data_IF_236829429712
#
_entry.id   IF_236829429712
#
_cell.length_a   1.000
_cell.length_b   1.000
_cell.length_c   1.000
_cell.angle_alpha   90.00
_cell.angle_beta   90.00
_cell.angle_gamma   90.00
#
_symmetry.space_group_name_H-M   'P 1'
#
loop_
_entity.id
_entity.type
_entity.pdbx_description
1 polymer ?
#
# COMPACT_ATOMS: atom_id res chain seq x y z
N UNK A 1 26.97 40.94 -8.36
CA UNK A 1 27.67 39.69 -9.16
C UNK A 1 26.31 39.20 -9.84
N UNK A 2 25.47 38.53 -10.68
CA UNK A 2 24.52 37.74 -10.66
C UNK A 2 25.50 36.47 -10.89
N UNK A 3 25.12 35.43 -9.88
CA UNK A 3 25.39 34.21 -9.55
C UNK A 3 25.06 33.02 -10.53
N UNK A 4 26.41 32.61 -11.25
CA UNK A 4 26.44 31.54 -12.67
C UNK A 4 25.89 30.27 -12.01
N UNK A 5 24.40 29.98 -12.54
CA UNK A 5 23.84 28.97 -11.93
C UNK A 5 23.83 27.66 -12.90
N UNK A 6 24.51 28.15 -14.36
CA UNK A 6 24.23 27.03 -14.94
C UNK A 6 25.04 25.51 -14.95
N UNK A 7 25.99 25.48 -13.74
CA UNK A 7 27.02 24.28 -13.36
C UNK A 7 26.08 23.57 -12.80
N UNK A 8 24.83 24.41 -12.07
CA UNK A 8 24.06 23.23 -11.03
C UNK A 8 22.93 22.83 -11.72
N UNK A 9 22.75 23.39 -13.42
CA UNK A 9 21.78 22.88 -14.15
C UNK A 9 22.75 21.63 -14.97
N UNK A 10 23.63 21.61 -15.10
CA UNK A 10 24.48 20.77 -15.73
C UNK A 10 25.02 19.08 -15.02
N UNK A 11 25.07 19.79 -13.66
CA UNK A 11 24.75 18.45 -12.99
C UNK A 11 23.83 17.63 -12.10
N UNK A 12 22.73 18.64 -12.06
CA UNK A 12 21.20 17.74 -12.50
C UNK A 12 20.94 17.17 -14.06
N UNK A 13 21.16 18.04 -15.14
CA UNK A 13 21.51 16.43 -16.03
C UNK A 13 22.08 15.51 -15.53
N UNK A 14 23.25 15.63 -15.60
CA UNK A 14 24.38 14.48 -15.05
C UNK A 14 23.24 13.76 -14.27
N UNK A 15 22.17 13.76 -13.30
CA UNK A 15 21.56 12.72 -12.24
C UNK A 15 20.86 12.26 -13.56
N UNK A 16 20.01 13.49 -14.31
CA UNK A 16 18.91 13.03 -15.35
C UNK A 16 19.46 11.47 -16.19
N UNK A 17 20.38 11.65 -16.12
CA UNK A 17 21.27 10.78 -17.40
C UNK A 17 21.23 9.52 -16.87
N UNK A 18 21.90 9.64 -15.47
CA UNK A 18 22.11 8.35 -14.79
C UNK A 18 21.10 7.66 -13.85
N UNK A 19 19.81 8.58 -14.16
CA UNK A 19 18.64 7.67 -13.19
C UNK A 19 17.92 7.02 -14.45
N UNK A 20 18.00 7.40 -15.91
CA UNK A 20 18.21 6.70 -17.11
C UNK A 20 18.67 5.52 -17.17
N UNK A 21 19.71 5.13 -16.88
CA UNK A 21 20.83 4.36 -16.80
C UNK A 21 20.27 3.05 -15.55
N UNK A 22 19.35 3.16 -14.90
CA UNK A 22 19.65 3.26 -13.32
C UNK A 22 18.60 3.46 -12.29
N UNK A 23 18.76 3.00 -11.15
CA UNK A 23 18.14 3.35 -9.72
C UNK A 23 19.09 4.09 -9.45
N UNK A 24 19.09 5.93 -8.95
CA UNK A 24 20.12 6.35 -8.36
C UNK A 24 20.46 5.98 -7.59
N UNK A 25 22.35 6.03 -6.97
CA UNK A 25 22.49 5.93 -5.62
C UNK A 25 21.76 6.47 -4.50
N UNK A 26 21.67 6.55 -3.38
CA UNK A 26 20.46 7.37 -2.16
C UNK A 26 21.91 8.47 -2.52
N UNK A 27 23.20 8.83 -2.16
CA UNK A 27 23.91 10.01 -2.91
C UNK A 27 23.59 11.05 -3.85
N UNK A 28 23.76 9.98 -4.93
CA UNK A 28 23.03 11.26 -6.08
C UNK A 28 21.52 11.48 -6.32
N UNK A 29 20.54 10.97 -5.22
CA UNK A 29 19.53 11.41 -4.98
C UNK A 29 19.11 12.41 -3.82
N UNK A 30 19.71 12.45 -2.92
CA UNK A 30 20.35 13.31 -2.21
C UNK A 30 20.93 14.88 -2.50
N UNK A 31 21.82 14.40 -3.18
CA UNK A 31 22.69 15.84 -4.33
C UNK A 31 21.80 16.12 -4.85
N UNK A 32 21.24 15.83 -6.30
CA UNK A 32 19.92 16.05 -6.92
C UNK A 32 18.35 17.07 -6.34
N UNK A 33 18.23 16.69 -4.74
CA UNK A 33 17.59 16.98 -4.06
C UNK A 33 18.23 18.37 -3.61
N UNK A 34 19.82 18.31 -3.39
CA UNK A 34 20.01 19.28 -2.60
C UNK A 34 20.14 20.74 -3.70
N UNK A 35 20.70 20.26 -5.17
CA UNK A 35 20.64 21.11 -6.49
C UNK A 35 19.42 21.72 -6.57
N UNK A 36 18.52 21.03 -6.51
CA UNK A 36 17.11 21.39 -7.27
C UNK A 36 16.84 22.71 -6.07
N UNK A 37 16.96 22.50 -4.42
CA UNK A 37 16.61 23.34 -3.40
C UNK A 37 17.86 24.63 -3.54
N UNK A 38 18.44 24.34 -3.98
CA UNK A 38 19.48 25.39 -4.42
C UNK A 38 18.84 26.19 -5.71
N UNK A 39 18.54 25.85 -6.85
CA UNK A 39 17.71 26.44 -7.47
C UNK A 39 16.08 27.27 -7.75
N UNK A 40 15.67 26.22 -6.84
CA UNK A 40 14.49 26.47 -6.02
C UNK A 40 14.66 28.01 -5.17
N UNK A 41 15.57 28.26 -4.24
CA UNK A 41 15.84 28.88 -3.53
C UNK A 41 15.83 30.43 -3.91
N UNK A 42 16.84 29.70 -4.93
CA UNK A 42 17.37 31.42 -5.64
C UNK A 42 16.23 32.12 -6.90
N UNK A 43 14.63 31.43 -7.07
CA UNK A 43 14.32 31.84 -7.84
C UNK A 43 14.09 32.39 -9.37
N UNK A 44 13.28 32.94 -9.70
CA UNK A 44 13.50 33.32 -11.40
C UNK A 44 14.06 32.61 -12.48
N UNK A 45 14.40 33.15 -12.73
CA UNK A 45 15.40 32.12 -14.20
C UNK A 45 15.99 30.87 -13.65
N UNK A 46 16.71 30.41 -12.75
CA UNK A 46 17.23 29.68 -12.46
C UNK A 46 15.65 28.20 -11.95
N UNK A 47 14.81 28.62 -11.67
CA UNK A 47 13.63 28.00 -11.25
C UNK A 47 12.64 27.63 -12.39
N UNK A 48 12.72 28.44 -13.65
CA UNK A 48 12.17 27.87 -14.45
C UNK A 48 12.96 26.90 -15.02
N UNK A 49 14.18 27.36 -15.54
CA UNK A 49 15.33 26.32 -15.97
C UNK A 49 15.28 24.36 -15.16
N UNK A 50 15.14 25.03 -14.05
CA UNK A 50 15.04 23.31 -12.69
C UNK A 50 13.47 23.24 -12.92
N UNK A 51 12.67 23.60 -13.68
CA UNK A 51 11.24 23.06 -13.31
C UNK A 51 11.41 22.62 -15.07
N UNK A 52 12.07 22.88 -15.91
CA UNK A 52 11.68 22.35 -17.26
C UNK A 52 12.56 20.20 -17.24
N UNK A 53 13.61 21.13 -16.70
CA UNK A 53 14.30 19.21 -16.01
C UNK A 53 13.33 18.60 -15.13
N UNK A 54 12.38 19.21 -14.55
CA UNK A 54 11.64 18.39 -13.46
C UNK A 54 10.56 17.35 -14.23
N UNK A 55 10.52 17.23 -15.29
CA UNK A 55 9.86 16.52 -15.96
C UNK A 55 10.48 15.03 -16.44
N UNK A 56 11.55 14.79 -16.45
CA UNK A 56 12.97 14.13 -16.51
C UNK A 56 13.56 13.59 -15.32
N UNK A 57 13.60 14.53 -14.43
CA UNK A 57 14.07 13.79 -13.19
C UNK A 57 12.88 12.79 -12.36
N UNK A 58 13.56 11.81 -11.82
CA UNK A 58 12.95 11.13 -10.70
C UNK A 58 11.94 12.19 -9.70
N UNK A 59 10.72 11.74 -9.44
CA UNK A 59 10.33 12.46 -9.12
C UNK A 59 9.84 13.02 -7.52
N UNK A 60 10.53 12.01 -6.97
CA UNK A 60 11.20 12.56 -5.44
C UNK A 60 12.18 13.12 -5.21
N UNK A 61 13.16 13.85 -6.38
CA UNK A 61 14.40 14.58 -5.99
C UNK A 61 13.74 16.27 -5.97
N UNK A 62 12.84 16.71 -7.36
CA UNK A 62 12.46 18.02 -7.27
C UNK A 62 11.38 18.10 -5.95
N UNK A 63 10.80 17.16 -5.03
CA UNK A 63 9.94 17.05 -3.74
C UNK A 63 10.57 17.39 -3.01
N UNK A 64 11.50 16.68 -2.68
CA UNK A 64 12.21 16.50 -1.46
C UNK A 64 12.83 17.98 -1.46
N UNK A 65 13.80 18.28 -2.93
CA UNK A 65 14.27 19.81 -2.93
C UNK A 65 13.38 20.94 -2.68
N UNK A 66 12.14 20.74 -3.31
CA UNK A 66 11.09 21.83 -2.98
C UNK A 66 10.62 21.85 -1.40
N UNK A 67 10.53 21.24 -0.86
CA UNK A 67 10.51 20.97 1.12
C UNK A 67 11.01 21.59 1.71
N UNK A 68 12.30 20.99 1.22
CA UNK A 68 13.31 21.66 1.87
C UNK A 68 13.89 23.19 1.46
N UNK A 69 13.53 23.89 0.12
CA UNK A 69 13.91 25.00 0.10
C UNK A 69 12.54 25.65 0.83
N UNK A 70 11.35 24.73 0.85
CA UNK A 70 9.68 25.75 1.65
C UNK A 70 10.76 26.61 2.58
N UNK A 71 11.42 26.13 4.12
CA UNK A 71 11.13 27.28 5.14
C UNK A 71 12.22 28.48 4.95
N UNK A 72 12.98 28.41 3.80
CA UNK A 72 13.96 29.40 3.61
C UNK A 72 13.40 30.38 1.85
N UNK A 73 12.31 30.02 2.01
CA UNK A 73 11.47 30.63 0.83
C UNK A 73 10.67 32.02 1.35
N UNK A 74 10.65 33.44 0.85
CA UNK A 74 9.69 34.13 1.21
C UNK A 74 8.76 34.19 0.86
N UNK A 75 7.10 34.83 1.50
CA UNK A 75 5.94 34.19 1.09
C UNK A 75 5.82 34.80 -0.81
N UNK A 76 6.30 35.87 -1.57
CA UNK A 76 6.54 35.87 -2.47
C UNK A 76 7.38 35.04 -3.28
N UNK A 77 8.26 34.15 -2.94
CA UNK A 77 9.29 33.57 -3.34
C UNK A 77 8.17 32.35 -3.59
N UNK A 78 7.48 31.58 -2.38
CA UNK A 78 6.82 30.83 -2.59
C UNK A 78 5.60 30.73 -2.97
N UNK A 79 4.63 31.63 -3.51
CA UNK A 79 4.04 32.29 -4.51
C UNK A 79 3.94 31.86 -5.55
N UNK A 80 5.61 32.87 -6.15
CA UNK A 80 5.97 32.52 -7.51
C UNK A 80 6.20 31.37 -7.60
N UNK A 81 6.70 30.43 -7.15
CA UNK A 81 7.48 29.02 -7.11
C UNK A 81 6.24 27.84 -7.20
N UNK A 82 4.79 28.20 -6.51
CA UNK A 82 3.69 27.86 -6.97
C UNK A 82 3.32 27.68 -8.34
N UNK A 83 3.28 29.05 -8.70
CA UNK A 83 2.92 29.80 -10.03
C UNK A 83 3.68 29.42 -11.12
N UNK A 84 5.10 29.04 -10.85
CA UNK A 84 5.98 28.10 -12.18
C UNK A 84 4.93 26.42 -12.14
N UNK A 85 4.87 26.03 -10.65
CA UNK A 85 3.92 25.01 -11.49
C UNK A 85 3.03 24.61 -12.35
N UNK A 86 2.11 25.50 -12.08
CA UNK A 86 1.18 25.69 -12.95
C UNK A 86 1.05 25.14 -14.12
N UNK A 87 2.19 25.67 -14.81
CA UNK A 87 1.98 25.13 -16.65
C UNK A 87 2.29 23.81 -16.75
N UNK A 88 3.30 23.40 -16.27
CA UNK A 88 3.70 21.83 -16.07
C UNK A 88 2.94 21.04 -15.97
N UNK A 89 2.49 20.50 -17.58
CA UNK A 89 0.99 19.54 -17.79
C UNK A 89 2.06 18.55 -17.68
N UNK A 90 2.98 17.93 -17.84
CA UNK A 90 3.46 16.75 -17.98
C UNK A 90 3.18 15.51 -17.11
N UNK A 91 2.63 14.21 -16.94
CA UNK A 91 2.30 12.93 -16.19
C UNK A 91 3.46 13.36 -15.00
N UNK A 92 4.20 13.30 -15.18
CA UNK A 92 5.54 13.40 -13.84
C UNK A 92 5.22 14.72 -13.32
N UNK A 93 5.22 15.67 -13.80
CA UNK A 93 4.97 16.88 -13.71
C UNK A 93 3.61 17.30 -12.38
N UNK A 94 2.29 16.51 -12.66
CA UNK A 94 1.18 16.12 -12.38
C UNK A 94 1.57 15.64 -10.83
N UNK A 95 2.19 14.14 -10.89
CA UNK A 95 2.50 14.02 -9.77
C UNK A 95 3.50 14.22 -8.64
N UNK A 96 4.51 14.97 -9.33
CA UNK A 96 5.10 15.73 -8.71
C UNK A 96 4.30 17.22 -8.17
N UNK A 97 3.63 17.43 -8.47
CA UNK A 97 2.61 18.80 -7.53
C UNK A 97 1.91 18.14 -6.22
N UNK A 98 1.25 17.12 -7.30
CA UNK A 98 0.23 16.47 -5.77
C UNK A 98 1.23 15.59 -4.67
N UNK A 99 2.86 15.23 -5.17
CA UNK A 99 3.36 14.95 -3.96
C UNK A 99 4.44 16.01 -3.23
N UNK A 100 4.64 16.97 -3.28
CA UNK A 100 5.03 18.56 -2.79
C UNK A 100 3.51 18.78 -2.09
N UNK A 101 2.61 18.96 -2.68
CA UNK A 101 1.40 19.30 -2.01
C UNK A 101 1.27 18.72 -0.67
N UNK A 102 1.23 17.22 -1.03
CA UNK A 102 1.88 15.94 0.35
C UNK A 102 2.43 16.46 1.31
N UNK A 103 4.09 16.99 1.10
CA UNK A 103 4.81 16.89 1.72
C UNK A 103 4.53 18.41 2.33
N UNK A 104 4.48 19.62 1.87
CA UNK A 104 4.19 20.65 2.54
C UNK A 104 2.32 20.94 3.04
N UNK A 105 2.41 20.11 3.40
CA UNK A 105 0.61 19.85 4.27
C UNK A 105 1.44 20.34 5.36
N UNK A 106 2.24 19.20 6.18
CA UNK A 106 3.03 19.65 7.46
C UNK A 106 3.58 21.05 7.37
N UNK A 107 4.12 21.65 6.75
CA UNK A 107 4.75 22.63 6.35
C UNK A 107 3.72 24.43 6.43
N UNK A 108 3.22 23.97 5.24
CA UNK A 108 1.71 25.19 5.10
C UNK A 108 0.67 24.54 4.61
N UNK A 109 -0.27 24.27 5.67
CA UNK A 109 -1.05 23.66 5.05
C UNK A 109 -2.23 24.52 3.72
N UNK A 110 -2.28 25.59 3.88
CA UNK A 110 -3.01 26.48 3.18
C UNK A 110 -2.18 26.58 1.65
N UNK A 111 -1.25 26.13 1.57
CA UNK A 111 -0.32 26.34 0.47
C UNK A 111 -0.66 24.82 -0.32
N UNK A 112 -0.65 23.81 0.65
CA UNK A 112 -0.94 22.43 0.20
C UNK A 112 -2.18 22.11 -0.40
N UNK A 113 -2.95 22.51 0.60
CA UNK A 113 -4.87 22.78 -0.41
C UNK A 113 -4.60 23.30 -1.94
N UNK A 114 -4.26 24.43 -1.57
CA UNK A 114 -4.16 25.58 -2.70
C UNK A 114 -3.55 25.03 -3.98
N UNK A 115 -1.93 24.15 -3.81
CA UNK A 115 -1.76 23.71 -5.14
C UNK A 115 -2.67 22.16 -5.07
N UNK A 116 -3.40 21.83 -4.32
CA UNK A 116 -3.88 20.44 -5.16
C UNK A 116 -5.51 20.90 -5.96
N UNK A 117 -5.96 21.71 -5.34
CA UNK A 117 -7.09 22.45 -5.88
C UNK A 117 -6.74 22.77 -7.15
N UNK A 118 -5.58 23.82 -7.66
CA UNK A 118 -5.15 24.22 -8.51
C UNK A 118 -4.43 23.17 -9.79
N UNK A 119 -4.34 21.91 -8.85
CA UNK A 119 -4.01 20.85 -9.99
C UNK A 119 -4.98 20.46 -10.58
N UNK A 120 -6.15 19.92 -9.45
CA UNK A 120 -7.21 19.40 -9.92
C UNK A 120 -8.15 20.10 -11.10
N UNK A 121 -7.72 21.47 -10.89
CA UNK A 121 -8.59 22.36 -11.77
C UNK A 121 -8.14 21.97 -12.80
N UNK A 122 -7.21 22.08 -13.27
CA UNK A 122 -6.24 21.50 -14.17
C UNK A 122 -6.45 19.83 -14.97
N UNK A 123 -6.79 18.81 -14.00
CA UNK A 123 -7.04 17.68 -14.55
C UNK A 123 -8.45 17.12 -14.91
N UNK A 124 -9.40 17.85 -13.78
CA UNK A 124 -10.44 17.52 -14.17
C UNK A 124 -11.03 18.07 -15.37
N UNK A 125 -11.54 17.03 -16.37
CA UNK A 125 -12.03 17.60 -17.67
C UNK A 125 -14.31 17.46 -17.11
N UNK A 126 -14.82 18.16 -18.24
CA UNK A 126 -16.32 17.96 -17.78
C UNK A 126 -17.14 16.19 -17.70
N UNK A 127 -16.43 15.24 -18.66
CA UNK A 127 -16.47 13.71 -18.12
C UNK A 127 -16.06 13.38 -16.59
N UNK A 128 -15.10 14.02 -16.11
CA UNK A 128 -13.93 13.44 -14.97
C UNK A 128 -12.76 13.26 -15.25
N UNK A 129 -12.13 12.64 -14.55
CA UNK A 129 -10.74 12.23 -14.79
C UNK A 129 -9.79 11.13 -15.40
N UNK A 130 -9.47 11.46 -16.29
CA UNK A 130 -8.44 10.55 -17.05
C UNK A 130 -8.11 9.29 -16.51
N UNK A 131 -8.04 8.47 -16.91
CA UNK A 131 -7.75 7.04 -16.09
C UNK A 131 -5.90 7.05 -15.40
N UNK A 132 -4.87 7.23 -15.87
CA UNK A 132 -4.18 7.98 -15.54
C UNK A 132 -3.70 8.95 -14.26
N UNK A 133 -4.55 10.03 -14.30
CA UNK A 133 -4.72 10.94 -13.36
C UNK A 133 -5.66 10.60 -12.32
N UNK A 134 -6.54 9.82 -12.47
CA UNK A 134 -7.01 8.45 -11.01
C UNK A 134 -6.18 8.02 -11.05
N UNK A 135 -5.18 7.32 -11.55
CA UNK A 135 -4.58 6.69 -10.85
C UNK A 135 -2.94 7.58 -9.90
N UNK A 136 -2.63 8.35 -10.76
CA UNK A 136 -1.55 9.05 -10.34
C UNK A 136 -1.72 9.65 -8.13
N UNK A 137 -3.59 10.72 -8.45
CA UNK A 137 -4.16 10.88 -7.38
C UNK A 137 -4.39 9.53 -6.14
N UNK A 138 -4.43 8.64 -7.07
CA UNK A 138 -4.70 7.19 -6.10
C UNK A 138 -3.50 7.40 -5.32
N UNK A 139 -2.32 7.32 -6.20
CA UNK A 139 -1.11 6.46 -5.69
C UNK A 139 -0.49 7.56 -5.05
N UNK A 140 -0.81 8.87 -4.94
CA UNK A 140 -0.41 10.01 -3.83
C UNK A 140 -1.31 10.27 -2.72
N UNK A 141 -2.70 10.24 -2.92
CA UNK A 141 -3.54 11.18 -1.56
C UNK A 141 -4.16 9.61 -0.89
N UNK A 142 -4.65 8.61 -1.70
CA UNK A 142 -4.65 7.78 -1.30
C UNK A 142 -4.03 6.24 -0.36
N UNK A 143 -3.48 6.04 -1.32
CA UNK A 143 -2.51 4.83 -1.57
C UNK A 143 -3.73 3.31 -0.89
N UNK A 144 -2.66 2.26 -0.42
CA UNK A 144 -3.37 1.17 -0.21
C UNK A 144 -3.69 0.91 0.80
N UNK A 145 -3.19 1.84 2.05
CA UNK A 145 -4.12 1.17 3.56
C UNK A 145 -4.78 2.23 3.89
N UNK A 146 -4.02 3.64 4.32
CA UNK A 146 -4.42 4.11 5.33
C UNK A 146 -4.22 5.75 4.31
N UNK A 147 -5.78 5.96 3.66
CA UNK A 147 -6.01 7.53 2.96
C UNK A 147 -5.10 8.96 3.71
N UNK A 148 -4.09 9.61 2.77
CA UNK A 148 -3.50 10.30 3.02
C UNK A 148 -4.69 11.66 3.60
N UNK A 149 -4.85 11.67 2.21
CA UNK A 149 -5.99 12.51 1.93
C UNK A 149 -7.15 13.01 3.48
N UNK A 150 -7.66 11.89 3.92
CA UNK A 150 -8.39 12.40 5.49
C UNK A 150 -7.39 13.41 6.32
N UNK A 151 -6.59 13.49 6.32
CA UNK A 151 -5.86 14.68 7.22
C UNK A 151 -6.21 15.63 6.46
N UNK A 152 -6.75 16.15 5.26
CA UNK A 152 -7.17 17.53 5.08
C UNK A 152 -8.29 18.10 5.63
N UNK A 153 -7.86 19.51 6.07
CA UNK A 153 -9.40 20.28 6.57
C UNK A 153 -10.04 20.83 4.96
N UNK A 154 -10.69 20.11 4.53
CA UNK A 154 -11.70 20.59 3.51
C UNK A 154 -12.83 21.71 4.05
N UNK A 155 -12.88 22.31 5.36
CA UNK A 155 -13.39 23.14 5.62
C UNK A 155 -12.67 24.99 5.52
N UNK A 156 -11.41 24.45 5.32
CA UNK A 156 -10.85 25.55 5.24
C UNK A 156 -10.73 26.14 3.55
N UNK A 157 -11.31 25.46 2.56
CA UNK A 157 -11.41 25.64 1.61
C UNK A 157 -12.98 26.39 1.00
N UNK A 158 -13.30 27.14 -0.17
CA UNK A 158 -14.37 27.50 -0.36
C UNK A 158 -15.47 26.42 -0.56
N UNK A 159 -16.79 26.12 -1.21
CA UNK A 159 -17.87 25.19 -1.10
C UNK A 159 -17.24 24.28 -2.40
N UNK A 160 -16.88 25.09 -3.35
CA UNK A 160 -16.77 24.69 -4.56
C UNK A 160 -15.57 24.13 -4.87
N UNK A 161 -14.31 24.43 -3.92
CA UNK A 161 -13.10 23.75 -4.51
C UNK A 161 -13.12 22.58 -3.01
N UNK A 162 -13.90 22.90 -2.17
CA UNK A 162 -14.11 21.59 -1.31
C UNK A 162 -15.06 20.16 -1.98
N UNK A 163 -15.87 20.69 -2.43
CA UNK A 163 -16.69 19.58 -3.26
C UNK A 163 -15.80 19.25 -4.70
N UNK A 164 -14.78 19.63 -5.06
CA UNK A 164 -14.08 19.72 -6.59
C UNK A 164 -12.90 18.32 -6.16
N UNK A 165 -12.42 18.61 -4.61
CA UNK A 165 -11.12 17.46 -3.80
C UNK A 165 -12.29 16.17 -3.26
N UNK A 166 -13.63 16.64 -2.73
CA UNK A 166 -14.19 15.72 -2.27
C UNK A 166 -14.69 14.94 -2.94
N UNK A 167 -15.80 14.90 -4.35
CA UNK A 167 -16.17 14.13 -5.73
C UNK A 167 -14.86 13.63 -6.31
N UNK A 168 -13.25 14.15 -6.55
CA UNK A 168 -12.24 13.35 -7.19
C UNK A 168 -11.56 12.43 -6.41
N UNK A 169 -11.96 12.45 -4.80
CA UNK A 169 -11.52 11.54 -4.18
C UNK A 169 -12.73 10.22 -4.74
N UNK A 170 -13.54 10.60 -4.13
CA UNK A 170 -14.37 9.80 -4.45
C UNK A 170 -14.26 8.72 -5.88
N UNK A 171 -14.25 9.72 -6.87
CA UNK A 171 -13.91 9.03 -8.26
C UNK A 171 -12.65 8.02 -8.25
N UNK A 172 -11.38 8.65 -7.43
CA UNK A 172 -10.13 7.74 -7.49
C UNK A 172 -10.49 6.60 -6.39
N UNK A 173 -11.33 6.19 -5.44
CA UNK A 173 -11.61 5.32 -4.59
C UNK A 173 -12.08 4.42 -5.09
N UNK A 174 -12.82 4.36 -6.09
CA UNK A 174 -13.34 3.11 -6.70
C UNK A 174 -12.30 2.00 -6.88
N UNK A 175 -10.80 2.36 -7.41
CA UNK A 175 -9.67 1.78 -7.49
C UNK A 175 -9.33 1.17 -6.17
N UNK A 176 -9.74 1.67 -5.16
CA UNK A 176 -8.99 1.47 -4.36
C UNK A 176 -9.40 0.24 -3.16
N UNK A 177 -8.72 -0.66 -2.58
CA UNK A 177 -9.33 -1.41 -1.62
C UNK A 177 -10.78 -1.09 -0.84
N UNK A 178 -11.50 -2.14 -0.35
CA UNK A 178 -12.52 -1.67 0.32
C UNK A 178 -12.54 -0.59 1.14
N UNK A 179 -11.55 -1.38 2.18
CA UNK A 179 -11.52 -0.24 3.69
C UNK A 179 -10.46 1.23 3.03
N UNK A 180 -10.52 1.03 2.30
CA UNK A 180 -9.58 2.65 2.11
C UNK A 180 -11.03 3.26 0.93
N UNK A 181 -11.55 2.87 0.54
CA UNK A 181 -12.69 3.16 -0.47
C UNK A 181 -13.76 3.79 0.42
N UNK A 182 -14.27 3.34 1.61
CA UNK A 182 -15.16 3.25 2.20
C UNK A 182 -14.77 4.22 3.27
N UNK A 183 -13.25 4.87 3.76
CA UNK A 183 -13.11 5.67 4.57
C UNK A 183 -12.75 6.92 3.48
N UNK A 184 -12.88 7.16 2.38
CA UNK A 184 -12.60 8.34 1.94
C UNK A 184 -14.02 8.62 1.30
N UNK A 185 -15.05 7.28 0.95
CA UNK A 185 -16.37 7.93 1.11
C UNK A 185 -16.93 8.57 2.48
N UNK A 186 -16.80 8.22 3.21
CA UNK A 186 -17.31 8.74 4.63
C UNK A 186 -16.54 10.30 4.72
N UNK A 187 -15.70 9.88 4.38
CA UNK A 187 -14.79 11.44 4.72
C UNK A 187 -15.21 12.70 3.82
N UNK A 188 -15.47 12.40 2.49
CA UNK A 188 -16.00 13.42 1.51
C UNK A 188 -17.18 13.92 1.56
N UNK A 189 -18.24 12.90 2.43
CA UNK A 189 -19.63 13.32 2.18
C UNK A 189 -19.72 14.09 2.63
N UNK A 190 -19.55 15.34 3.53
CA UNK A 190 -19.33 16.56 4.33
C UNK A 190 -19.46 17.34 3.23
N UNK A 191 -18.95 17.50 2.30
CA UNK A 191 -18.34 18.24 1.13
C UNK A 191 -19.35 17.86 -0.13
N UNK A 192 -19.24 16.79 -0.60
CA UNK A 192 -20.25 16.26 -1.64
C UNK A 192 -20.62 14.88 -0.84
N UNK A 193 -22.39 15.06 -1.08
CA UNK A 193 -23.54 14.55 -0.77
C UNK A 193 -23.59 13.37 -1.84
N UNK A 194 -23.54 11.76 -1.42
CA UNK A 194 -23.32 10.90 -2.42
C UNK A 194 -24.96 11.36 -3.54
N UNK A 195 -26.19 11.63 -2.85
CA UNK A 195 -27.13 12.26 -4.33
C UNK A 195 -26.34 13.26 -5.42
N UNK A 196 -25.36 13.93 -4.97
CA UNK A 196 -25.01 14.92 -6.08
C UNK A 196 -24.12 14.29 -6.57
N UNK A 197 -23.66 13.24 -6.57
CA UNK A 197 -22.57 12.25 -7.75
C UNK A 197 -22.97 12.02 -8.69
N UNK A 198 -22.68 12.90 -10.34
CA UNK A 198 -22.93 12.45 -11.41
C UNK A 198 -22.99 11.07 -11.48
N UNK A 199 -24.23 10.36 -12.19
CA UNK A 199 -25.17 8.87 -12.55
C UNK A 199 -23.74 8.29 -13.31
N UNK A 200 -22.88 8.53 -14.23
CA UNK A 200 -21.23 7.76 -14.73
C UNK A 200 -20.80 7.20 -13.47
N UNK A 201 -20.33 8.08 -12.51
CA UNK A 201 -19.87 7.54 -11.87
C UNK A 201 -20.68 6.58 -10.48
N UNK A 202 -21.47 7.20 -10.38
CA UNK A 202 -22.34 5.98 -9.38
C UNK A 202 -22.64 4.39 -9.75
N UNK A 203 -23.08 4.50 -11.05
CA UNK A 203 -22.42 3.02 -11.33
C UNK A 203 -21.58 2.61 -12.00
N UNK A 204 -20.55 2.76 -11.99
CA UNK A 204 -19.39 2.85 -11.83
C UNK A 204 -18.55 2.26 -10.23
N UNK A 205 -18.78 3.38 -9.55
CA UNK A 205 -19.05 2.96 -8.10
C UNK A 205 -19.85 1.65 -7.54
N UNK A 206 -21.04 1.57 -8.16
CA UNK A 206 -22.25 0.20 -8.10
C UNK A 206 -21.26 -0.76 -8.46
N UNK A 207 -20.25 -1.00 -9.72
CA UNK A 207 -20.13 -2.27 -10.35
C UNK A 207 -18.87 -2.74 -9.52
N UNK A 208 -17.78 -1.49 -8.35
CA UNK A 208 -16.77 -2.42 -7.72
C UNK A 208 -18.07 -2.47 -6.68
N UNK A 209 -18.78 -1.87 -5.85
CA UNK A 209 -19.09 -2.49 -4.70
C UNK A 209 -19.78 -3.73 -4.46
N UNK A 210 -20.87 -4.04 -5.68
CA UNK A 210 -20.86 -5.43 -5.77
C UNK A 210 -19.77 -6.44 -5.44
N UNK A 211 -18.61 -6.26 -5.67
CA UNK A 211 -17.53 -6.79 -5.75
C UNK A 211 -16.83 -7.43 -4.25
N UNK A 212 -17.45 -6.01 -3.37
CA UNK A 212 -16.93 -6.47 -2.01
C UNK A 212 -17.42 -7.60 -1.56
N UNK A 213 -16.80 -7.63 0.70
CA UNK A 213 -17.10 -9.05 0.72
C UNK A 213 -18.43 -8.04 1.62
N UNK A 214 -19.65 -8.54 2.09
CA UNK A 214 -20.58 -8.53 2.88
C UNK A 214 -20.60 -7.25 4.01
N UNK A 215 -19.09 -7.38 4.67
CA UNK A 215 -18.65 -6.96 5.46
C UNK A 215 -18.53 -5.17 5.25
N UNK A 216 -18.07 -4.76 4.22
CA UNK A 216 -17.81 -3.49 3.86
C UNK A 216 -19.22 -3.19 3.24
N UNK A 217 -20.10 -3.77 2.54
CA UNK A 217 -20.93 -3.90 1.88
C UNK A 217 -21.97 -3.06 2.92
N UNK A 218 -22.38 -3.60 4.00
CA UNK A 218 -22.77 -3.85 5.51
C UNK A 218 -22.36 -2.32 5.96
N UNK A 219 -21.16 -2.00 6.10
CA UNK A 219 -20.45 -0.70 6.52
C UNK A 219 -20.91 0.16 5.64
N UNK A 220 -20.90 0.02 4.30
CA UNK A 220 -21.21 1.53 3.70
C UNK A 220 -22.80 1.50 3.41
N UNK A 221 -23.94 0.67 3.38
CA UNK A 221 -25.41 0.54 3.64
C UNK A 221 -25.90 1.33 4.60
N UNK A 222 -24.89 1.87 5.75
CA UNK A 222 -25.36 2.85 7.20
C UNK A 222 -25.71 4.16 6.78
N UNK A 223 -24.64 4.08 5.65
CA UNK A 223 -24.19 5.70 5.01
C UNK A 223 -25.94 6.11 4.27
N UNK A 224 -26.36 7.62 4.09
CA UNK A 224 -27.46 7.78 3.08
C UNK A 224 -27.13 7.79 1.92
N UNK A 225 -27.17 6.32 1.23
CA UNK A 225 -26.85 6.33 -0.34
C UNK A 225 -28.04 6.82 -1.58
N UNK A 226 -27.59 7.06 -2.40
CA UNK A 226 -28.79 7.20 -4.03
C UNK A 226 -29.23 6.17 -3.77
N UNK A 227 -30.75 6.22 -4.26
CA UNK A 227 -30.97 4.87 -4.67
C UNK A 227 -30.80 3.76 -5.45
N UNK A 228 -29.84 4.12 -6.70
CA UNK A 228 -29.01 2.90 -7.43
C UNK A 228 -27.91 2.62 -6.84
N UNK A 229 -27.66 3.06 -5.89
CA UNK A 229 -26.40 2.57 -4.57
C UNK A 229 -26.93 1.55 -3.60
N UNK A 230 -28.15 1.99 -3.30
CA UNK A 230 -28.84 1.44 -2.19
C UNK A 230 -29.51 -0.02 -2.35
N UNK A 231 -30.28 0.14 -3.69
CA UNK A 231 -30.53 -1.19 -4.55
C UNK A 231 -29.86 -2.59 -4.58
N UNK A 232 -28.17 -1.61 -5.04
CA UNK A 232 -27.23 -2.38 -5.53
C UNK A 232 -26.97 -3.21 -3.96
N UNK A 233 -26.77 -2.40 -2.97
CA UNK A 233 -26.58 -2.92 -1.88
C UNK A 233 -27.58 -4.17 -1.31
N UNK A 234 -29.32 -3.68 -0.95
CA UNK A 234 -30.25 -4.54 -0.67
C UNK A 234 -30.07 -5.75 -1.42
N UNK A 235 -30.01 -5.71 -2.80
CA UNK A 235 -30.33 -6.92 -3.85
C UNK A 235 -28.97 -8.19 -3.14
N UNK A 236 -27.98 -7.59 -2.74
CA UNK A 236 -26.74 -8.87 -2.67
C UNK A 236 -27.33 -9.15 -1.29
N UNK A 237 -27.36 -8.33 -0.12
CA UNK A 237 -27.69 -8.25 1.28
C UNK A 237 -28.80 -9.44 1.52
N UNK A 238 -29.41 -9.51 0.60
CA UNK A 238 -30.85 -10.50 0.70
C UNK A 238 -30.93 -11.79 0.24
N UNK A 239 -29.58 -11.68 -0.48
CA UNK A 239 -29.57 -12.94 -1.23
C UNK A 239 -28.62 -13.77 -0.12
N UNK A 240 -27.64 -13.04 0.52
CA UNK A 240 -27.28 -13.48 1.73
C UNK A 240 -27.56 -13.92 2.82
N UNK A 241 -28.77 -13.89 2.97
CA UNK A 241 -29.51 -14.14 4.54
C UNK A 241 -29.84 -15.45 3.99
N UNK A 242 -30.66 -15.40 2.62
CA UNK A 242 -31.84 -16.50 1.78
C UNK A 242 -30.69 -18.03 1.99
N UNK A 243 -29.21 -17.62 1.77
CA UNK A 243 -28.41 -19.11 1.78
C UNK A 243 -28.60 -19.56 3.31
N UNK A 244 -29.00 -18.88 4.40
CA UNK A 244 -28.65 -19.49 5.94
C UNK A 244 -29.55 -20.84 5.80
N UNK A 245 -29.13 -22.40 5.68
CA UNK A 245 -29.84 -23.33 6.01
C UNK A 245 -31.12 -22.99 7.03
N UNK A 246 -32.23 -23.33 6.39
CA UNK A 246 -33.16 -23.20 7.58
C UNK A 246 -33.12 -24.19 8.78
N UNK A 247 -32.87 -23.60 9.98
CA UNK A 247 -33.00 -24.93 11.13
C UNK A 247 -33.47 -25.62 10.62
N UNK A 248 -33.16 -26.83 10.88
CA UNK A 248 -34.04 -28.25 11.00
C UNK A 248 -35.25 -27.82 11.80
N UNK A 249 -37.14 -28.34 11.68
CA UNK A 249 -37.35 -27.71 12.55
C UNK A 249 -37.65 -28.88 13.37
N UNK A 250 -37.28 -28.32 14.41
CA UNK A 250 -37.04 -29.19 16.27
C UNK A 250 -38.00 -30.49 15.99
N UNK A 251 -37.65 -31.38 15.72
CA UNK A 251 -38.68 -32.80 16.27
C UNK A 251 -38.91 -32.50 17.69
N UNK A 252 -39.68 -33.03 18.30
CA UNK A 252 -39.74 -32.71 20.09
C UNK A 252 -39.27 -34.15 20.56
N UNK A 253 -37.98 -34.13 20.86
CA UNK A 253 -37.37 -34.95 21.86
C UNK A 253 -37.87 -35.10 23.26
N UNK A 254 -38.85 -36.80 22.88
CA UNK A 254 -39.14 -37.12 24.44
C UNK A 254 -38.06 -37.56 25.63
N UNK A 255 -38.29 -36.70 26.41
CA UNK A 255 -37.71 -37.24 28.15
C UNK A 255 -36.89 -38.83 28.24
N UNK A 256 -35.70 -39.14 28.31
CA UNK A 256 -35.58 -39.92 29.34
C UNK A 256 -34.02 -39.59 29.94
N UNK A 257 -34.40 -39.57 31.16
CA UNK A 257 -33.01 -39.88 32.23
C UNK A 257 -32.18 -41.23 32.13
N UNK A 258 -30.93 -40.91 32.45
CA UNK A 258 -30.45 -41.76 32.51
C UNK A 258 -28.55 -41.59 32.24
N UNK A 259 -28.12 -41.02 33.62
CA UNK A 259 -26.84 -41.72 33.97
C UNK A 259 -25.22 -42.01 33.48
N UNK A 260 -24.64 -41.47 33.35
CA UNK A 260 -23.27 -41.89 33.97
C UNK A 260 -22.07 -42.15 32.89
N UNK A 261 -20.74 -41.55 32.47
CA UNK A 261 -19.66 -41.57 33.02
C UNK A 261 -18.61 -41.89 32.05
N UNK A 262 -17.52 -41.50 31.93
CA UNK A 262 -16.06 -41.67 31.95
C UNK A 262 -15.52 -40.84 30.28
N UNK A 263 -14.22 -40.36 31.13
CA UNK A 263 -12.94 -39.42 30.51
C UNK A 263 -12.74 -39.79 28.96
N UNK A 264 -12.31 -38.84 28.27
CA UNK A 264 -10.99 -38.73 27.76
C UNK A 264 -10.63 -37.58 27.18
N UNK A 265 -9.43 -36.97 27.22
CA UNK A 265 -7.82 -36.21 26.81
C UNK A 265 -8.63 -35.72 25.70
N UNK A 266 -8.60 -34.29 24.77
CA UNK A 266 -8.24 -33.73 24.29
C UNK A 266 -7.02 -33.14 23.86
N UNK A 267 -5.91 -33.33 23.61
CA UNK A 267 -4.54 -33.03 22.90
C UNK A 267 -5.02 -31.60 21.86
N UNK A 268 -4.77 -30.40 22.00
CA UNK A 268 -5.00 -29.08 21.01
C UNK A 268 -3.75 -28.82 20.91
N UNK A 269 -3.65 -28.97 19.78
CA UNK A 269 -2.06 -28.56 18.93
C UNK A 269 -2.31 -27.54 17.82
N UNK A 270 -2.77 -26.63 18.15
CA UNK A 270 -2.74 -25.57 17.11
C UNK A 270 -1.58 -24.81 16.57
N UNK A 271 -1.22 -25.69 15.56
CA UNK A 271 -0.58 -24.67 14.35
C UNK A 271 -0.94 -23.49 13.94
N UNK A 272 -0.30 -22.03 14.10
CA UNK A 272 -0.31 -21.14 13.37
C UNK A 272 -0.30 -21.21 12.07
N UNK A 273 -1.10 -21.20 11.04
CA UNK A 273 -0.53 -20.82 9.32
C UNK A 273 -0.14 -19.49 9.48
N UNK A 274 1.26 -18.96 8.84
CA UNK A 274 1.53 -18.14 8.48
C UNK A 274 1.67 -17.86 7.03
N UNK A 275 0.40 -17.51 6.02
CA UNK A 275 0.72 -17.37 4.72
C UNK A 275 1.09 -15.99 4.41
N UNK A 276 2.22 -15.64 4.00
CA UNK A 276 2.74 -14.85 3.32
C UNK A 276 2.65 -15.37 2.02
N UNK A 277 2.11 -13.92 1.66
CA UNK A 277 1.73 -13.90 -0.30
C UNK A 277 2.58 -12.63 -1.01
N UNK A 278 3.37 -13.34 -1.35
CA UNK A 278 4.55 -12.63 -2.35
C UNK A 278 3.48 -12.19 -3.88
N UNK A 279 3.46 -10.91 -4.11
CA UNK A 279 3.34 -10.23 -5.37
C UNK A 279 4.11 -11.07 -6.82
N UNK A 280 3.08 -11.17 -7.64
CA UNK A 280 3.41 -11.37 -9.22
C UNK A 280 3.23 -10.05 -9.87
N UNK A 281 4.10 -9.44 -10.59
CA UNK A 281 3.97 -8.55 -11.37
C UNK A 281 3.93 -9.21 -13.12
N UNK A 282 2.80 -8.17 -13.59
CA UNK A 282 2.43 -8.63 -14.99
C UNK A 282 3.83 -8.54 -16.38
N UNK A 283 2.93 -8.65 -17.19
CA UNK A 283 2.97 -9.22 -18.90
C UNK A 283 3.86 -7.97 -19.59
N UNK A 284 4.31 -8.26 -20.58
CA UNK A 284 3.95 -8.21 -21.99
C UNK A 284 5.20 -7.97 -23.07
N UNK A 285 4.88 -8.09 -24.32
CA UNK A 285 4.33 -8.40 -25.34
C UNK A 285 4.08 -9.16 -26.73
N UNK A 286 3.28 -9.65 -27.64
CA UNK A 286 3.39 -9.79 -28.70
C UNK A 286 2.01 -10.09 -29.48
N UNK A 287 2.14 -9.69 -30.61
CA UNK A 287 0.72 -9.71 -31.81
C UNK A 287 0.35 -11.27 -32.25
N UNK A 288 -0.68 -11.81 -32.25
CA UNK A 288 -0.86 -11.97 -34.05
C UNK A 288 -2.74 -12.40 -34.09
N UNK A 289 -2.91 -12.26 -35.49
CA UNK A 289 -4.42 -12.41 -35.67
C UNK A 289 -5.09 -13.75 -36.25
N UNK A 290 -6.62 -13.66 -35.81
CA UNK A 290 -7.30 -14.35 -36.93
C UNK A 290 -8.20 -15.76 -36.57
N UNK A 291 -9.64 -15.99 -36.89
CA UNK A 291 -10.48 -16.16 -36.34
C UNK A 291 -11.85 -17.65 -36.75
N UNK A 292 -12.43 -18.44 -35.96
CA UNK A 292 -13.49 -18.79 -36.61
C UNK A 292 -14.55 -19.58 -34.95
N UNK A 293 -15.61 -19.52 -35.41
CA UNK A 293 -17.09 -20.07 -35.42
C UNK A 293 -17.46 -20.89 -34.15
N UNK A 294 -18.53 -20.63 -34.24
CA UNK A 294 -19.78 -21.68 -33.72
C UNK A 294 -19.26 -23.30 -33.26
N UNK A 295 -20.24 -23.48 -31.91
CA UNK A 295 -21.56 -24.55 -31.84
C UNK A 295 -21.33 -24.53 -29.93
N UNK A 296 -22.93 -23.70 -29.66
CA UNK A 296 -24.55 -24.37 -29.42
C UNK A 296 -24.01 -25.68 -28.35
N UNK A 297 -25.26 -25.53 -27.81
CA UNK A 297 -26.01 -26.59 -26.93
C UNK A 297 -25.54 -27.13 -25.80
N UNK A 298 -25.95 -27.62 -24.61
CA UNK A 298 -27.76 -27.97 -24.05
C UNK A 298 -27.22 -28.09 -22.65
N UNK A 299 -28.21 -27.86 -21.67
CA UNK A 299 -29.67 -27.55 -20.59
C UNK A 299 -29.01 -29.11 -19.98
N UNK A 300 -29.50 -29.10 -18.74
CA UNK A 300 -30.26 -30.06 -18.10
C UNK A 300 -29.50 -31.30 -16.92
N UNK A 301 -29.81 -30.83 -15.41
CA UNK A 301 -29.54 -31.80 -14.33
C UNK A 301 -30.26 -32.68 -14.45
N UNK A 302 -30.05 -33.88 -13.50
CA UNK A 302 -30.56 -33.47 -11.59
C UNK A 302 -29.92 -34.66 -11.04
N UNK A 303 -29.90 -34.63 -9.34
CA UNK A 303 -29.67 -35.41 -8.36
C UNK A 303 -29.67 -36.58 -8.48
N UNK A 304 -28.52 -37.17 -7.38
CA UNK A 304 -28.87 -37.18 -5.76
C UNK A 304 -27.55 -38.17 -5.01
N UNK A 305 -26.94 -38.07 -4.50
CA UNK A 305 -26.49 -38.61 -3.47
C UNK A 305 -25.29 -38.26 -2.34
N UNK A 306 -24.93 -38.26 -1.32
CA UNK A 306 -24.44 -37.49 0.17
C UNK A 306 -23.06 -38.58 -0.36
N UNK A 307 -21.97 -38.07 0.02
CA UNK A 307 -20.42 -38.40 0.65
C UNK A 307 -19.50 -37.64 0.68
N UNK A 308 -19.37 -37.55 2.06
CA UNK A 308 -17.98 -36.32 2.59
C UNK A 308 -17.11 -36.95 1.87
N UNK A 309 -16.46 -37.78 0.67
CA UNK A 309 -15.53 -38.12 -0.12
C UNK A 309 -15.15 -37.61 -1.35
N UNK A 310 -16.31 -36.71 -1.90
CA UNK A 310 -16.06 -35.65 -2.86
C UNK A 310 -15.02 -34.43 -2.69
N UNK A 311 -15.08 -33.59 -1.46
CA UNK A 311 -13.84 -33.01 -1.07
C UNK A 311 -12.41 -33.21 -1.24
N UNK A 312 -12.82 -34.98 -0.68
CA UNK A 312 -11.20 -35.52 -0.69
C UNK A 312 -10.55 -35.55 -2.36
N UNK A 313 -11.73 -36.36 -2.86
CA UNK A 313 -11.77 -36.30 -3.94
C UNK A 313 -10.97 -35.46 -5.29
N UNK A 314 -11.82 -34.62 -5.01
CA UNK A 314 -11.64 -33.13 -5.67
C UNK A 314 -10.30 -32.15 -5.04
N UNK A 315 -10.01 -32.39 -3.75
CA UNK A 315 -8.62 -32.07 -3.67
C UNK A 315 -7.57 -32.92 -4.00
N UNK A 316 -7.49 -34.18 -4.04
CA UNK A 316 -6.54 -34.55 -4.81
C UNK A 316 -6.79 -34.84 -5.87
N UNK A 317 -7.37 -34.23 -6.76
CA UNK A 317 -7.40 -34.16 -8.22
C UNK A 317 -6.93 -33.16 -8.36
N UNK A 318 -6.87 -32.18 -7.14
CA UNK A 318 -6.17 -30.38 -7.31
C UNK A 318 -4.59 -30.57 -7.04
N UNK A 319 -4.69 -31.80 -6.27
CA UNK A 319 -2.93 -31.77 -5.93
C UNK A 319 -2.31 -32.60 -7.11
N UNK A 320 -3.44 -33.71 -7.54
CA UNK A 320 -2.53 -34.05 -8.67
C UNK A 320 -2.53 -33.79 -10.37
N UNK A 321 -3.64 -32.52 -9.71
CA UNK A 321 -2.98 -31.33 -11.51
C UNK A 321 -2.24 -30.64 -11.24
N UNK A 322 -1.68 -30.26 -9.87
CA UNK A 322 -0.40 -29.13 -9.19
C UNK A 322 0.64 -29.91 -9.39
N UNK A 323 0.62 -31.48 -9.43
CA UNK A 323 1.43 -32.21 -9.52
C UNK A 323 2.33 -31.93 -10.59
N UNK A 324 1.39 -32.47 -12.02
CA UNK A 324 1.22 -32.40 -13.26
C UNK A 324 2.03 -31.02 -13.80
N UNK A 325 1.39 -29.99 -13.28
CA UNK A 325 2.20 -28.79 -13.63
C UNK A 325 3.54 -28.86 -12.88
N UNK A 326 3.55 -28.86 -12.11
CA UNK A 326 4.89 -29.08 -11.25
C UNK A 326 6.14 -29.97 -12.79
N UNK A 327 5.35 -31.17 -12.46
CA UNK A 327 6.26 -32.07 -13.60
C UNK A 327 6.40 -30.93 -14.95
N UNK A 328 5.45 -30.34 -15.58
CA UNK A 328 6.29 -30.02 -16.80
C UNK A 328 6.87 -28.80 -16.39
N UNK A 329 6.59 -27.89 -15.75
CA UNK A 329 7.72 -26.71 -15.21
C UNK A 329 9.28 -27.16 -14.69
N UNK A 330 8.94 -28.54 -14.51
CA UNK A 330 10.66 -29.24 -14.07
C UNK A 330 10.80 -29.78 -15.48
N UNK A 331 10.01 -30.30 -16.54
CA UNK A 331 10.96 -30.86 -17.75
C UNK A 331 11.03 -29.21 -18.92
N UNK A 332 10.21 -28.12 -18.43
CA UNK A 332 10.68 -27.13 -19.39
C UNK A 332 12.25 -26.54 -18.88
N UNK A 333 12.01 -26.26 -17.50
CA UNK A 333 13.50 -25.64 -17.00
C UNK A 333 14.63 -27.38 -17.00
N UNK A 334 14.71 -28.63 -16.90
CA UNK A 334 15.36 -29.40 -17.57
C UNK A 334 15.94 -28.94 -18.94
N UNK A 335 14.70 -28.95 -20.03
CA UNK A 335 15.32 -28.99 -21.52
C UNK A 335 15.98 -27.30 -21.76
N UNK A 336 15.43 -25.97 -20.76
CA UNK A 336 16.20 -25.44 -20.94
C UNK A 336 17.86 -25.15 -20.49
N UNK A 337 17.66 -25.75 -19.26
CA UNK A 337 19.29 -26.34 -18.72
C UNK A 337 19.74 -27.37 -19.84
N UNK A 338 19.44 -27.91 -20.85
CA UNK A 338 19.90 -28.74 -21.28
C UNK A 338 20.60 -28.29 -22.95
N UNK A 339 19.63 -27.25 -23.40
CA UNK A 339 19.79 -26.37 -23.93
C UNK A 339 21.02 -25.42 -24.11
N UNK A 340 21.14 -25.03 -23.05
CA UNK A 340 22.17 -24.06 -22.23
C UNK A 340 23.35 -25.03 -22.33
N UNK A 341 23.10 -26.03 -22.29
CA UNK A 341 24.68 -27.39 -21.94
C UNK A 341 24.74 -27.89 -23.14
N UNK A 342 24.33 -27.59 -24.64
CA UNK A 342 24.22 -28.22 -26.24
C UNK A 342 25.75 -27.28 -26.17
N UNK A 343 26.98 -28.43 -26.26
CA UNK A 343 27.61 -27.71 -26.85
C UNK A 343 28.32 -27.28 -28.06
N UNK A 344 28.12 -25.78 -28.47
CA UNK A 344 28.02 -25.24 -29.28
C UNK A 344 29.34 -25.67 -30.19
N UNK A 345 29.55 -26.84 -31.09
CA UNK A 345 30.32 -27.06 -32.22
C UNK A 345 29.53 -26.32 -33.27
N UNK A 346 30.40 -25.30 -33.46
CA UNK A 346 30.78 -24.70 -34.97
C UNK A 346 29.93 -23.99 -35.52
N UNK A 347 30.40 -22.71 -34.76
CA UNK A 347 30.21 -21.61 -35.67
C UNK A 347 31.47 -20.43 -35.05
N UNK A 348 33.08 -20.40 -35.77
CA UNK A 348 34.12 -20.04 -35.45
C UNK A 348 33.40 -18.35 -36.15
N UNK A 349 33.47 -17.19 -35.40
CA UNK A 349 34.01 -15.94 -35.80
C UNK A 349 33.10 -14.98 -35.39
N UNK A 350 33.87 -14.65 -33.87
CA UNK A 350 33.66 -13.24 -33.44
C UNK A 350 34.40 -13.72 -32.36
N UNK A 351 35.43 -13.61 -31.86
CA UNK A 351 36.50 -13.42 -30.42
C UNK A 351 36.17 -12.19 -29.57
N UNK A 352 36.62 -12.29 -28.28
CA UNK A 352 36.38 -11.20 -27.27
C UNK A 352 34.98 -10.61 -26.84
N UNK A 353 34.63 -10.91 -26.00
CA UNK A 353 34.27 -10.81 -24.61
C UNK A 353 33.33 -11.45 -23.22
N UNK A 354 33.68 -12.87 -23.65
CA UNK A 354 32.82 -13.63 -22.33
C UNK A 354 33.64 -13.44 -21.01
N UNK A 355 34.94 -13.59 -20.92
CA UNK A 355 35.73 -13.20 -19.46
C UNK A 355 35.21 -12.16 -18.95
N UNK A 356 35.34 -10.77 -19.41
CA UNK A 356 35.27 -9.18 -19.15
C UNK A 356 33.55 -9.84 -17.79
N UNK A 357 32.73 -9.91 -18.96
CA UNK A 357 31.07 -10.05 -18.38
C UNK A 357 30.87 -11.44 -16.84
N UNK A 358 31.81 -12.12 -17.30
CA UNK A 358 32.46 -13.38 -15.86
C UNK A 358 33.29 -12.74 -14.60
N UNK A 359 34.15 -11.60 -15.27
CA UNK A 359 34.56 -10.83 -13.69
C UNK A 359 33.53 -10.08 -13.37
N UNK A 360 32.66 -9.65 -13.91
CA UNK A 360 32.08 -8.64 -13.39
C UNK A 360 31.25 -8.79 -12.49
N UNK A 361 30.58 -10.01 -13.03
CA UNK A 361 29.58 -10.96 -12.86
C UNK A 361 30.06 -11.97 -10.89
N UNK A 362 31.22 -11.54 -11.09
CA UNK A 362 31.72 -12.38 -9.43
C UNK A 362 32.35 -11.13 -8.74
N UNK A 363 32.34 -9.69 -9.28
CA UNK A 363 32.40 -9.10 -8.15
C UNK A 363 31.43 -8.37 -7.55
N UNK A 364 30.55 -8.66 -8.80
CA UNK A 364 29.11 -8.12 -8.16
C UNK A 364 28.00 -9.44 -7.29
N UNK A 365 28.72 -10.79 -7.11
CA UNK A 365 28.48 -11.63 -6.17
C UNK A 365 29.02 -11.62 -4.92
N UNK A 366 30.06 -10.77 -4.79
CA UNK A 366 31.41 -10.54 -3.83
C UNK A 366 30.76 -9.78 -3.24
N UNK A 367 30.21 -8.98 -3.78
CA UNK A 367 29.63 -7.64 -3.33
C UNK A 367 28.16 -7.62 -2.73
N UNK A 368 27.61 -8.39 -2.93
CA UNK A 368 25.97 -9.26 -2.54
C UNK A 368 26.40 -10.37 -1.29
N UNK A 369 27.29 -10.75 -1.24
CA UNK A 369 27.78 -11.72 -0.42
C UNK A 369 28.00 -11.05 1.03
N UNK A 370 29.01 -9.76 0.82
CA UNK A 370 29.84 -8.78 1.66
C UNK A 370 28.38 -8.05 2.51
N UNK A 371 27.59 -7.64 1.44
CA UNK A 371 25.77 -7.15 1.64
C UNK A 371 24.96 -7.67 2.37
N UNK A 372 25.10 -8.89 1.96
CA UNK A 372 24.40 -10.09 3.12
C UNK A 372 25.02 -10.56 4.45
N UNK A 373 26.15 -10.17 4.53
CA UNK A 373 26.50 -10.38 5.96
C UNK A 373 27.04 -9.29 6.94
N UNK A 374 26.45 -8.00 6.23
CA UNK A 374 26.98 -6.82 7.17
C UNK A 374 25.50 -6.40 7.23
N UNK A 375 24.12 -7.04 6.51
CA UNK A 375 22.64 -6.73 6.93
C UNK A 375 22.79 -8.00 8.01
N UNK A 376 23.30 -9.06 8.34
CA UNK A 376 23.02 -10.29 9.03
C UNK A 376 24.02 -9.53 10.41
N UNK A 377 25.11 -9.25 10.28
CA UNK A 377 25.76 -8.51 11.92
C UNK A 377 24.52 -7.27 12.40
N UNK A 378 24.15 -6.67 11.44
CA UNK A 378 23.55 -5.26 11.96
C UNK A 378 22.31 -5.58 12.28
N UNK A 379 21.70 -6.76 11.96
CA UNK A 379 20.31 -7.89 12.60
C UNK A 379 20.92 -8.37 13.81
N UNK A 380 21.86 -8.91 14.02
CA UNK A 380 22.51 -9.32 15.04
C UNK A 380 22.59 -8.64 16.28
N UNK A 381 23.12 -7.11 15.99
CA UNK A 381 23.76 -6.16 16.92
C UNK A 381 22.02 -5.51 17.04
N UNK A 382 21.34 -5.10 16.59
CA UNK A 382 20.20 -4.61 16.91
C UNK A 382 19.47 -5.36 17.67
N UNK A 383 19.50 -7.08 17.35
CA UNK A 383 19.12 -8.33 18.52
C UNK A 383 19.68 -8.11 19.43
N UNK A 384 20.69 -7.76 19.63
CA UNK A 384 21.81 -7.74 21.09
C UNK A 384 21.20 -6.79 21.77
N UNK A 385 21.42 -5.40 21.49
CA UNK A 385 21.17 -3.97 21.89
C UNK A 385 20.00 -4.09 22.33
N UNK A 386 18.55 -4.52 22.02
CA UNK A 386 17.31 -4.57 22.58
C UNK A 386 16.96 -5.53 23.63
N UNK A 387 18.38 -6.76 23.37
CA UNK A 387 18.29 -7.92 24.50
C UNK A 387 19.66 -6.92 25.89
N UNK A 388 20.28 -6.61 25.65
CA UNK A 388 21.20 -5.56 26.27
C UNK A 388 20.29 -3.86 27.29
N UNK A 389 19.62 -3.60 26.37
CA UNK A 389 18.59 -2.85 26.99
C UNK A 389 17.64 -3.33 27.57
N UNK A 390 16.74 -4.65 27.77
CA UNK A 390 16.06 -5.11 28.60
C UNK A 390 17.25 -5.87 29.79
N UNK A 391 18.18 -5.88 29.76
CA UNK A 391 18.82 -6.26 30.71
C UNK A 391 19.92 -5.23 31.72
N UNK A 392 19.89 -4.14 30.94
CA UNK A 392 20.49 -3.42 31.87
C UNK A 392 19.54 -1.87 32.61
N UNK A 393 18.46 -2.09 32.24
CA UNK A 393 17.51 -1.19 32.91
C UNK A 393 16.46 -1.70 33.89
N UNK A 394 17.11 -3.19 34.16
CA UNK A 394 16.92 -3.43 35.43
C UNK A 394 18.61 -3.42 36.71
N UNK A 395 19.02 -2.01 36.53
CA UNK A 395 20.31 -1.77 37.21
C UNK A 395 20.30 -1.10 38.18
N UNK A 396 18.57 -0.84 39.17
CA UNK A 396 18.55 -1.08 40.59
C UNK A 396 18.60 -2.68 41.13
N UNK A 397 19.06 -3.64 41.03
CA UNK A 397 18.71 -5.17 41.38
C UNK A 397 20.37 -5.69 40.83
N UNK A 398 21.29 -5.82 41.51
CA UNK A 398 22.59 -6.23 41.15
C UNK A 398 22.71 -7.52 39.97
N UNK A 399 21.48 -8.40 40.04
CA UNK A 399 21.67 -9.40 39.31
C UNK A 399 20.91 -9.51 38.45
N UNK A 400 21.91 -10.30 36.84
CA UNK A 400 20.95 -10.47 35.90
C UNK A 400 20.12 -11.50 35.48
N UNK A 401 19.02 -11.11 35.47
CA UNK A 401 17.75 -12.42 35.78
C UNK A 401 18.01 -13.09 34.86
N UNK A 402 18.11 -14.32 35.07
CA UNK A 402 18.04 -15.67 33.87
C UNK A 402 17.18 -16.47 33.96
N UNK A 403 15.81 -16.12 34.72
CA UNK A 403 14.39 -16.69 34.34
C UNK A 403 13.92 -16.08 33.09
N UNK A 404 13.04 -16.68 32.40
CA UNK A 404 12.88 -16.16 31.13
C UNK A 404 11.24 -15.88 31.34
N UNK A 405 10.74 -16.11 32.84
CA UNK A 405 9.59 -15.53 32.92
C UNK A 405 9.45 -14.09 33.40
N UNK A 406 10.71 -13.85 34.18
CA UNK A 406 10.97 -12.47 34.72
C UNK A 406 11.15 -11.67 33.72
N UNK A 407 12.16 -11.91 32.53
CA UNK A 407 12.04 -11.67 31.63
C UNK A 407 11.28 -10.96 30.41
N UNK A 408 10.40 -11.64 30.76
CA UNK A 408 9.26 -11.72 30.06
C UNK A 408 8.36 -10.52 30.70
N UNK A 409 8.06 -10.60 32.00
CA UNK A 409 7.27 -9.47 32.89
C UNK A 409 8.18 -8.38 32.60
N UNK A 410 9.38 -8.04 32.55
CA UNK A 410 10.36 -7.17 32.60
C UNK A 410 10.27 -6.21 31.36
N UNK A 411 10.02 -7.25 30.12
CA UNK A 411 9.69 -6.52 29.11
C UNK A 411 8.02 -6.00 28.74
N UNK A 412 6.98 -6.76 29.05
CA UNK A 412 5.46 -6.27 29.19
C UNK A 412 5.54 -5.32 29.92
N UNK A 413 6.35 -4.81 30.90
CA UNK A 413 5.98 -3.79 31.94
C UNK A 413 6.75 -2.36 31.08
N UNK A 414 8.05 -2.66 30.36
CA UNK A 414 8.81 -1.77 29.36
C UNK A 414 7.15 -1.18 28.37
N UNK A 415 7.04 -1.89 27.83
CA UNK A 415 6.00 -1.80 26.75
C UNK A 415 4.36 -1.39 27.34
N UNK A 416 4.29 -1.22 28.53
CA UNK A 416 3.38 -0.76 29.67
C UNK A 416 3.70 0.31 29.30
N UNK A 417 4.69 0.82 30.04
CA UNK A 417 5.01 2.03 29.95
C UNK A 417 5.62 3.40 29.12
N UNK A 418 5.53 2.61 27.94
CA UNK A 418 5.71 3.71 26.38
C UNK A 418 4.29 3.75 25.80
N UNK A 419 3.50 2.77 26.28
CA UNK A 419 2.47 3.16 26.06
C UNK A 419 1.65 4.00 27.04
N UNK A 420 2.11 4.23 27.86
CA UNK A 420 1.53 5.22 28.86
C UNK A 420 2.06 6.64 28.71
N UNK A 421 3.72 6.85 28.37
CA UNK A 421 4.34 7.91 27.96
C UNK A 421 3.79 8.39 26.58
N UNK A 422 3.32 7.38 25.60
CA UNK A 422 2.83 7.96 24.36
C UNK A 422 1.48 8.44 25.02
N UNK A 423 0.57 8.16 25.58
CA UNK A 423 -0.70 8.35 25.90
C UNK A 423 -0.27 9.64 26.46
N UNK A 424 0.40 10.55 27.28
CA UNK A 424 0.35 11.44 28.29
C UNK A 424 1.40 12.24 26.55
N UNK A 425 1.79 12.11 25.91
CA UNK A 425 2.32 13.00 25.02
C UNK A 425 1.06 13.48 23.84
N UNK A 426 0.26 12.65 23.90
CA UNK A 426 -1.24 12.48 23.46
C UNK A 426 -2.34 13.40 24.06
N UNK A 427 -2.03 13.19 25.07
CA UNK A 427 -2.92 14.17 25.69
C UNK A 427 -2.25 14.63 26.83
N UNK A 428 -1.97 16.27 26.82
CA UNK A 428 -1.23 16.80 27.67
C UNK A 428 -2.01 17.98 28.36
N UNK A 429 -3.32 17.54 28.06
CA UNK A 429 -4.23 18.49 28.65
C UNK A 429 -5.05 17.68 30.13
N UNK A 430 -4.67 16.31 30.26
CA UNK A 430 -5.08 15.22 30.80
C UNK A 430 -6.87 15.45 31.05
N UNK A 431 -7.64 15.55 30.05
CA UNK A 431 -8.62 14.68 29.53
C UNK A 431 -9.35 13.64 29.81
N UNK A 432 -10.10 13.32 30.87
CA UNK A 432 -10.24 12.22 31.72
C UNK A 432 -11.24 11.06 29.78
N UNK A 433 -11.36 11.86 29.42
CA UNK A 433 -12.52 10.74 28.11
C UNK A 433 -11.55 10.04 27.23
N UNK A 434 -10.21 10.12 27.30
CA UNK A 434 -9.09 9.35 26.59
C UNK A 434 -9.00 8.09 27.83
N UNK A 435 -8.95 7.99 29.01
CA UNK A 435 -8.76 6.76 29.85
C UNK A 435 -9.23 5.29 29.15
N UNK A 436 -10.57 5.52 29.25
CA UNK A 436 -11.00 4.12 27.71
C UNK A 436 -10.14 3.80 26.94
N UNK A 437 -9.18 4.53 25.93
CA UNK A 437 -8.66 4.12 24.34
C UNK A 437 -7.05 3.68 25.75
N UNK A 438 -6.75 4.59 26.73
CA UNK A 438 -5.54 3.89 27.30
C UNK A 438 -5.34 2.71 27.76
N UNK A 439 -6.88 2.27 28.74
CA UNK A 439 -7.13 0.97 28.60
C UNK A 439 -7.17 -0.20 27.77
N UNK A 440 -7.84 0.27 26.52
CA UNK A 440 -8.08 -0.59 25.64
C UNK A 440 -6.86 -1.06 25.08
N UNK A 441 -6.08 0.14 24.89
CA UNK A 441 -4.43 -0.07 24.70
C UNK A 441 -4.01 -1.09 24.86
N UNK A 442 -3.37 -1.02 26.26
CA UNK A 442 -3.25 -1.94 27.39
C UNK A 442 -3.29 -3.28 27.05
N UNK A 443 -5.06 -3.29 27.33
CA UNK A 443 -5.58 -4.68 27.49
C UNK A 443 -5.51 -5.68 25.89
N UNK A 444 -5.32 -4.41 25.21
CA UNK A 444 -4.50 -5.16 23.75
C UNK A 444 -3.58 -5.64 23.78
N UNK A 445 -2.40 -4.79 24.67
CA UNK A 445 -1.10 -4.99 24.25
C UNK A 445 -0.79 -6.41 25.29
N UNK A 446 -2.10 -6.61 26.54
CA UNK A 446 -1.69 -8.14 27.54
C UNK A 446 -2.00 -8.97 26.74
N UNK A 447 -3.37 -9.11 25.58
CA UNK A 447 -3.84 -9.81 25.16
C UNK A 447 -2.99 -10.35 23.81
N UNK A 448 -1.98 -9.04 23.53
CA UNK A 448 -1.56 -9.67 22.20
C UNK A 448 -0.23 -10.51 22.79
N UNK A 449 -0.02 -10.19 24.35
CA UNK A 449 1.01 -11.36 24.82
C UNK A 449 0.37 -12.10 25.37
N UNK A 450 -0.63 -12.88 24.92
CA UNK A 450 -1.04 -14.30 25.61
C UNK A 450 -1.52 -13.78 26.84
N UNK A 451 -1.97 -12.49 27.38
CA UNK A 451 -2.34 -12.79 28.93
C UNK A 451 -3.88 -12.42 28.48
N UNK A 452 -4.72 -13.43 29.00
CA UNK A 452 -6.31 -13.45 28.98
C UNK A 452 -6.67 -12.87 30.10
N UNK A 453 -7.43 -11.73 30.49
CA UNK A 453 -7.98 -11.50 31.19
C UNK A 453 -9.93 -11.32 31.62
N UNK A 454 -9.95 -12.52 30.78
CA UNK A 454 -11.75 -12.95 30.84
C UNK A 454 -11.54 -13.28 32.08
#
# INVERSE_FOLDING_TARGET
>A
MAKNFQPLIDELRIIIENSRNGRLSPADEQKGAALFKELVTSGGKPLSSALELSGDLPWFIPVNGALEAWPQMTPTKRRNFLGALKPLESEASRRMRLSIARGLHKLDPTSALKLIVATLQNLRKETGLDPKDRQIFYSVLIGKNKPWLLQLDLKSLKPAEAELVALTAIECAIGANPPAAVAVIQWAKPFQPLHTIPEPLLQELGKTIKRWSSRWQKQLAEEDLPSPLSEILQAKLRKSDADLPEPASAAPVRQSTGQASVQHSHEHNHRHTQHQRTKSQATAPGENRHPRSHTQSSAKSPLHAQKTGVELADLLKQIQAQFDELREELQTARNLVRQAHQPVKQRETHGVEPSKELGTLREENARLTETVTTLRETLSDLASENFDQAVSRKADSEAPVTDPVEQYRSFLTLRIREQIVNFHILNPENNVDALPLLLDNILRTLQESGIDLE
#
